data_IF_252073347747
#
_entry.id   IF_252073347747
#
_cell.length_a   1.000
_cell.length_b   1.000
_cell.length_c   1.000
_cell.angle_alpha   90.00
_cell.angle_beta   90.00
_cell.angle_gamma   90.00
#
_symmetry.space_group_name_H-M   'P 1'
#
loop_
_entity.id
_entity.type
_entity.pdbx_description
1 polymer ?
#
# COMPACT_ATOMS: atom_id res chain seq x y z
N UNK A 1 32.64 11.50 14.41
CA UNK A 1 31.84 10.31 14.21
C UNK A 1 32.44 9.74 15.68
N UNK A 2 31.17 9.07 16.66
CA UNK A 2 31.49 8.75 17.57
C UNK A 2 32.01 7.32 17.72
N UNK A 3 32.16 7.04 18.83
CA UNK A 3 32.20 5.23 18.50
C UNK A 3 31.57 4.66 17.96
N UNK A 4 30.05 4.93 18.89
CA UNK A 4 28.95 4.64 18.55
C UNK A 4 28.47 4.13 17.24
N UNK A 5 28.93 5.36 16.51
CA UNK A 5 28.49 5.09 14.71
C UNK A 5 29.71 4.85 14.46
N UNK A 6 30.89 4.68 14.30
CA UNK A 6 31.97 3.88 13.97
C UNK A 6 31.52 2.48 14.12
N UNK A 7 30.79 1.89 15.03
CA UNK A 7 30.16 0.19 15.50
C UNK A 7 29.66 0.06 14.36
N UNK A 8 28.83 0.90 14.50
CA UNK A 8 26.95 0.90 13.76
C UNK A 8 27.55 0.53 12.31
N UNK A 9 28.01 1.40 11.68
CA UNK A 9 28.66 1.12 10.04
C UNK A 9 29.61 0.25 9.69
N UNK A 10 30.65 -0.49 10.80
CA UNK A 10 30.72 -1.52 10.52
C UNK A 10 30.19 -2.80 10.54
N UNK A 11 29.25 -2.65 11.35
CA UNK A 11 28.19 -3.63 11.52
C UNK A 11 27.51 -3.64 10.27
N UNK A 12 26.37 -2.80 10.08
CA UNK A 12 25.50 -2.30 8.80
C UNK A 12 26.23 -2.78 7.03
N UNK A 13 28.05 -2.53 7.32
CA UNK A 13 28.36 -3.10 6.12
C UNK A 13 28.82 -4.11 5.70
N UNK A 14 28.55 -5.24 6.67
CA UNK A 14 28.14 -6.87 6.24
C UNK A 14 27.60 -7.23 5.22
N UNK A 15 27.11 -8.14 4.89
CA UNK A 15 26.14 -8.83 4.20
C UNK A 15 24.83 -8.84 4.65
N UNK A 16 24.02 -7.72 3.76
CA UNK A 16 22.81 -7.83 5.13
C UNK A 16 21.90 -9.18 5.30
N UNK A 17 22.36 -10.15 4.95
CA UNK A 17 21.74 -11.45 4.93
C UNK A 17 22.10 -12.02 6.47
N UNK A 18 23.60 -11.46 7.17
CA UNK A 18 23.78 -11.58 8.37
C UNK A 18 22.82 -11.47 9.36
N UNK A 19 21.71 -10.18 9.09
CA UNK A 19 21.00 -9.48 9.95
C UNK A 19 20.13 -10.35 10.13
N UNK A 20 19.48 -11.44 9.26
CA UNK A 20 18.44 -11.99 9.54
C UNK A 20 17.35 -12.45 10.76
N UNK A 21 18.38 -12.54 11.47
CA UNK A 21 17.91 -12.86 12.97
C UNK A 21 17.23 -11.25 13.69
N UNK A 22 17.64 -10.57 12.98
CA UNK A 22 17.20 -8.80 14.19
C UNK A 22 15.61 -8.98 13.05
N UNK A 23 14.68 -8.28 13.98
CA UNK A 23 13.62 -7.97 13.34
C UNK A 23 13.61 -7.05 12.55
N UNK A 24 12.86 -6.71 11.46
CA UNK A 24 12.74 -5.90 10.57
C UNK A 24 12.76 -4.02 11.08
N UNK A 25 12.12 -3.82 12.18
CA UNK A 25 12.76 -2.51 12.99
C UNK A 25 14.06 -2.25 13.38
N UNK A 26 14.23 -3.21 14.35
CA UNK A 26 15.71 -3.16 15.12
C UNK A 26 17.09 -3.23 13.28
N UNK A 27 16.64 -3.97 12.35
CA UNK A 27 17.61 -4.25 11.14
C UNK A 27 17.19 -2.05 10.63
N UNK A 28 16.34 -1.89 10.31
CA UNK A 28 15.93 -0.87 9.79
C UNK A 28 16.31 0.76 10.66
N UNK A 29 16.52 0.73 11.78
CA UNK A 29 16.88 1.59 12.89
C UNK A 29 18.68 1.95 12.94
N UNK A 30 19.25 0.49 12.76
CA UNK A 30 20.78 0.50 12.45
C UNK A 30 21.59 1.02 11.71
N UNK A 31 20.44 0.87 10.28
CA UNK A 31 20.68 1.17 8.78
C UNK A 31 20.40 2.74 8.54
N UNK A 32 19.33 3.10 9.53
CA UNK A 32 18.98 4.83 9.31
C UNK A 32 19.75 5.33 9.86
N UNK A 33 20.41 4.74 11.23
CA UNK A 33 21.20 5.51 11.80
C UNK A 33 22.38 5.69 11.42
N UNK A 34 22.97 4.59 10.40
CA UNK A 34 24.15 4.79 9.57
C UNK A 34 24.18 5.94 8.46
N UNK A 35 22.81 5.76 7.88
CA UNK A 35 22.83 6.87 7.16
C UNK A 35 22.33 8.41 7.09
N UNK A 36 21.65 8.58 8.75
CA UNK A 36 21.06 9.98 8.58
C UNK A 36 21.39 10.11 10.03
N UNK A 37 22.49 9.25 10.28
CA UNK A 37 22.79 10.03 12.10
C UNK A 37 21.95 9.71 13.37
N UNK A 38 20.85 9.80 12.92
CA UNK A 38 19.58 9.61 14.06
C UNK A 38 19.10 8.43 13.82
N UNK A 39 18.31 7.90 15.07
CA UNK A 39 17.59 7.43 15.33
C UNK A 39 16.19 7.77 14.46
N UNK A 40 14.83 6.40 13.99
CA UNK A 40 13.65 6.56 13.84
C UNK A 40 12.88 6.66 15.07
N UNK A 41 11.56 7.61 15.06
CA UNK A 41 10.67 7.70 15.52
C UNK A 41 9.46 6.70 14.96
N UNK A 42 9.59 5.97 15.36
CA UNK A 42 8.22 4.84 14.65
C UNK A 42 6.87 5.43 15.07
N UNK A 43 6.65 5.85 16.75
CA UNK A 43 5.30 6.10 17.28
C UNK A 43 4.98 7.54 16.33
N UNK A 44 6.11 8.60 16.13
CA UNK A 44 5.92 9.60 15.31
C UNK A 44 6.85 9.64 13.82
N UNK A 45 6.91 9.11 13.02
CA UNK A 45 7.29 9.55 11.16
C UNK A 45 7.23 10.63 11.41
N UNK A 46 7.71 11.79 10.83
CA UNK A 46 7.60 12.90 10.80
C UNK A 46 8.49 13.10 9.22
N UNK A 47 9.34 12.72 8.59
CA UNK A 47 10.57 12.67 7.34
C UNK A 47 9.70 11.51 6.39
N UNK A 48 10.13 12.04 5.16
CA UNK A 48 9.53 11.22 3.87
C UNK A 48 10.29 9.72 3.82
N UNK A 49 11.97 9.66 4.56
CA UNK A 49 12.46 8.48 4.44
C UNK A 49 11.97 8.27 6.09
N UNK A 50 11.68 8.87 6.90
CA UNK A 50 11.17 7.93 8.17
C UNK A 50 9.71 7.17 7.71
N UNK A 51 8.31 7.93 7.11
CA UNK A 51 7.61 7.25 6.58
C UNK A 51 7.40 6.21 5.65
N UNK A 52 8.91 6.01 4.61
CA UNK A 52 8.83 5.13 3.92
C UNK A 52 9.63 3.45 4.65
N UNK A 53 10.30 3.48 5.80
CA UNK A 53 10.47 2.96 6.63
C UNK A 53 9.57 2.20 7.50
N UNK A 54 8.65 3.36 8.11
CA UNK A 54 7.21 2.81 8.81
C UNK A 54 6.31 2.35 7.66
N UNK A 55 6.40 2.04 6.28
CA UNK A 55 5.54 1.57 5.06
C UNK A 55 6.04 0.23 4.70
N UNK A 56 7.24 -0.20 5.41
CA UNK A 56 7.75 -1.21 4.80
C UNK A 56 7.17 -2.40 5.88
N UNK A 57 7.23 -1.87 7.29
CA UNK A 57 6.98 -2.45 8.54
C UNK A 57 5.38 -2.91 8.19
N UNK A 58 4.72 -1.72 8.15
CA UNK A 58 3.60 -1.63 8.46
C UNK A 58 2.23 -1.89 7.66
N UNK A 59 3.08 -1.08 6.48
CA UNK A 59 1.79 -1.10 4.98
C UNK A 59 2.00 -2.09 3.93
N UNK A 60 1.65 -3.71 4.76
CA UNK A 60 1.74 -4.89 4.22
C UNK A 60 0.86 -5.39 3.44
N UNK A 61 0.40 -5.24 1.81
CA UNK A 61 -0.17 -5.79 0.89
C UNK A 61 0.36 -6.35 0.02
N UNK A 62 0.19 -7.97 -0.01
CA UNK A 62 0.24 -8.86 -0.83
C UNK A 62 0.62 -8.46 -2.47
N UNK A 63 -0.60 -7.90 -2.94
CA UNK A 63 -0.40 -6.85 -4.58
C UNK A 63 0.91 -6.36 -4.71
N UNK A 64 1.72 -5.84 -3.81
CA UNK A 64 2.83 -4.72 -4.28
C UNK A 64 3.64 -5.87 -4.27
N UNK A 65 3.61 -7.37 -4.11
CA UNK A 65 4.60 -8.48 -4.48
C UNK A 65 4.23 -8.48 -6.17
N UNK A 66 3.01 -8.12 -6.81
CA UNK A 66 2.68 -8.53 -8.14
C UNK A 66 3.31 -7.56 -8.36
N UNK A 67 3.03 -6.27 -7.96
CA UNK A 67 3.68 -4.74 -8.54
C UNK A 67 4.95 -4.37 -8.87
N UNK A 68 6.00 -5.57 -8.19
CA UNK A 68 7.57 -5.33 -8.49
C UNK A 68 7.69 -6.36 -8.95
N UNK A 69 7.21 -7.44 -9.07
CA UNK A 69 7.87 -7.72 -10.15
C UNK A 69 7.68 -7.83 -11.57
N UNK A 70 8.97 -7.85 -11.88
CA UNK A 70 8.95 -7.19 -14.05
C UNK A 70 8.49 -8.01 -14.61
N UNK A 71 8.04 -9.52 -14.37
CA UNK A 71 7.09 -10.20 -15.31
C UNK A 71 6.04 -10.02 -14.51
N UNK A 72 5.38 -10.05 -13.97
CA UNK A 72 3.91 -9.59 -13.53
C UNK A 72 3.01 -8.88 -13.57
N UNK A 73 3.85 -7.71 -12.89
CA UNK A 73 3.31 -6.32 -13.31
C UNK A 73 2.95 -6.22 -14.45
N UNK A 74 3.49 -6.51 -15.54
CA UNK A 74 3.33 -6.16 -17.22
C UNK A 74 1.61 -6.48 -17.04
N UNK A 75 1.08 -7.46 -16.44
CA UNK A 75 -0.32 -8.25 -16.58
C UNK A 75 -1.33 -7.05 -15.68
N UNK A 76 -0.63 -7.30 -14.88
CA UNK A 76 -1.28 -6.10 -13.91
C UNK A 76 -1.50 -5.04 -14.71
N UNK A 77 -0.54 -4.42 -15.13
CA UNK A 77 -0.60 -2.75 -15.29
C UNK A 77 -1.46 -3.00 -17.12
N UNK A 78 -1.13 -4.03 -17.75
CA UNK A 78 -2.22 -4.31 -19.06
C UNK A 78 -3.57 -3.96 -18.60
N UNK A 79 -4.34 -4.97 -17.48
CA UNK A 79 -4.90 -4.83 -17.24
C UNK A 79 -5.76 -3.14 -16.89
N UNK A 80 -4.98 -2.61 -16.36
CA UNK A 80 -4.95 -1.02 -15.12
C UNK A 80 -4.96 -0.44 -16.73
N UNK A 81 -4.40 -0.14 -17.65
CA UNK A 81 -4.62 1.36 -18.06
C UNK A 81 -3.91 0.59 -19.85
N UNK A 82 -3.88 -0.75 -19.97
CA UNK A 82 -4.10 -1.09 -21.36
C UNK A 82 -2.23 -1.96 -22.25
N UNK A 83 -1.97 -2.80 -22.65
CA UNK A 83 -1.11 -3.31 -23.04
C UNK A 83 -0.35 -2.32 -24.14
N UNK A 84 -0.96 -1.34 -24.31
CA UNK A 84 0.04 -0.55 -25.56
C UNK A 84 1.09 0.10 -24.76
N UNK A 85 1.11 0.40 -23.19
CA UNK A 85 2.23 0.96 -22.64
C UNK A 85 3.35 0.13 -22.02
N UNK A 86 2.68 -1.03 -22.63
CA UNK A 86 4.20 -2.47 -21.81
C UNK A 86 5.03 -2.70 -22.90
N UNK A 87 6.68 -2.60 -22.57
CA UNK A 87 7.60 -3.01 -23.14
C UNK A 87 7.47 -4.80 -23.30
N UNK A 88 7.27 -4.82 -24.57
CA UNK A 88 7.40 -6.37 -25.31
C UNK A 88 8.43 -6.94 -24.35
N UNK A 89 7.96 -8.52 -23.65
CA UNK A 89 8.61 -9.42 -23.49
C UNK A 89 8.93 -10.38 -24.45
N UNK A 90 10.02 -11.02 -24.37
CA UNK A 90 10.18 -12.07 -25.48
C UNK A 90 10.38 -13.24 -25.00
N UNK A 91 10.78 -13.33 -23.35
CA UNK A 91 11.15 -14.73 -22.98
C UNK A 91 10.98 -14.38 -21.34
N UNK A 92 10.94 -16.11 -20.53
CA UNK A 92 11.10 -15.77 -19.51
C UNK A 92 11.59 -17.00 -18.76
N UNK A 93 12.31 -16.98 -18.22
CA UNK A 93 13.57 -18.51 -17.56
C UNK A 93 13.70 -18.72 -16.23
N UNK A 94 13.79 -19.57 -15.42
CA UNK A 94 13.70 -19.82 -14.45
C UNK A 94 15.38 -19.78 -14.29
N UNK A 95 16.38 -20.05 -15.15
CA UNK A 95 18.07 -20.27 -14.89
C UNK A 95 18.87 -19.78 -16.44
N UNK A 96 19.94 -18.96 -16.53
CA UNK A 96 20.36 -18.82 -17.45
C UNK A 96 20.69 -19.68 -18.52
N UNK A 97 20.98 -21.14 -17.99
CA UNK A 97 21.25 -22.07 -19.24
C UNK A 97 19.34 -22.40 -19.83
N UNK A 98 18.55 -21.91 -19.61
CA UNK A 98 16.82 -22.42 -20.38
C UNK A 98 17.16 -21.15 -21.30
N UNK A 99 17.94 -20.19 -21.07
CA UNK A 99 17.57 -19.11 -22.03
C UNK A 99 18.13 -19.51 -23.44
N UNK A 100 17.17 -19.36 -24.66
CA UNK A 100 17.65 -19.77 -26.05
C UNK A 100 18.10 -18.29 -26.77
N UNK A 101 18.94 -18.28 -26.92
CA UNK A 101 19.29 -16.90 -26.99
C UNK A 101 19.17 -17.13 -28.77
N UNK A 102 19.19 -17.79 -29.51
CA UNK A 102 19.25 -17.96 -31.43
C UNK A 102 17.38 -17.32 -31.44
N UNK A 103 16.81 -17.66 -30.55
CA UNK A 103 15.50 -17.39 -30.22
C UNK A 103 15.38 -15.68 -30.19
N UNK A 104 16.20 -15.15 -29.49
CA UNK A 104 15.77 -13.48 -29.23
C UNK A 104 16.61 -12.89 -30.66
N UNK A 105 16.04 -11.69 -30.04
CA UNK A 105 16.43 -10.56 -31.42
C UNK A 105 18.16 -10.44 -31.15
N UNK A 106 19.07 -9.62 -32.03
CA UNK A 106 20.31 -9.06 -31.84
C UNK A 106 20.21 -8.28 -31.11
N UNK A 107 19.26 -7.50 -30.53
CA UNK A 107 19.18 -6.87 -29.22
C UNK A 107 18.12 -6.44 -28.19
N UNK A 108 18.65 -7.05 -27.31
CA UNK A 108 17.91 -7.41 -25.72
C UNK A 108 17.83 -6.79 -24.59
N UNK A 109 17.80 -7.03 -23.69
CA UNK A 109 17.56 -6.40 -22.30
C UNK A 109 17.78 -7.82 -21.31
N UNK A 110 17.95 -8.28 -20.51
CA UNK A 110 17.88 -9.25 -19.24
C UNK A 110 17.70 -8.84 -18.54
N UNK A 111 16.77 -8.77 -17.95
CA UNK A 111 16.41 -8.40 -16.38
C UNK A 111 16.13 -9.71 -15.19
N UNK A 112 16.33 -9.53 -13.95
CA UNK A 112 16.16 -10.06 -12.92
C UNK A 112 14.58 -9.45 -12.47
N UNK A 113 13.53 -10.71 -12.50
CA UNK A 113 12.28 -9.99 -11.67
C UNK A 113 12.34 -9.73 -10.31
N UNK A 114 12.95 -10.12 -9.65
CA UNK A 114 12.83 -9.56 -8.19
C UNK A 114 14.04 -8.37 -8.17
N UNK A 115 14.58 -7.97 -8.07
CA UNK A 115 15.52 -6.90 -7.82
C UNK A 115 16.25 -5.45 -8.78
N UNK A 116 16.82 -4.64 -8.75
CA UNK A 116 17.28 -3.58 -9.17
C UNK A 116 18.41 -3.75 -10.21
N UNK A 117 19.05 -4.83 -10.00
CA UNK A 117 20.58 -4.78 -10.48
C UNK A 117 21.08 -6.09 -11.45
N UNK A 118 20.13 -6.94 -11.52
CA UNK A 118 20.41 -7.84 -12.26
C UNK A 118 20.20 -7.61 -13.69
N UNK A 119 20.47 -7.15 -14.21
CA UNK A 119 20.40 -6.05 -15.94
C UNK A 119 21.75 -6.19 -16.77
N UNK A 120 21.64 -6.92 -17.77
CA UNK A 120 22.18 -6.78 -18.93
C UNK A 120 21.66 -6.45 -20.28
N UNK A 121 22.28 -5.50 -21.02
CA UNK A 121 22.08 -4.91 -22.21
C UNK A 121 22.44 -5.62 -23.50
N UNK A 122 22.04 -5.82 -24.02
CA UNK A 122 22.10 -6.86 -25.56
C UNK A 122 22.65 -5.83 -26.49
N UNK A 123 23.20 -4.95 -26.96
CA UNK A 123 23.18 -4.17 -28.16
C UNK A 123 23.74 -5.00 -29.56
N UNK A 124 24.50 -5.59 -29.35
CA UNK A 124 25.17 -6.87 -30.52
C UNK A 124 25.19 -8.04 -29.62
N UNK A 125 24.43 -9.01 -30.25
CA UNK A 125 24.42 -10.25 -29.39
C UNK A 125 25.78 -11.10 -29.81
N UNK A 126 26.45 -10.71 -31.28
CA UNK A 126 27.58 -11.52 -31.92
C UNK A 126 28.66 -11.08 -30.65
N UNK A 127 28.74 -9.52 -30.13
CA UNK A 127 29.93 -8.78 -29.31
C UNK A 127 29.48 -9.23 -28.14
N UNK A 128 28.14 -10.37 -27.31
CA UNK A 128 27.97 -9.88 -26.00
C UNK A 128 28.81 -11.19 -25.46
N UNK A 129 29.43 -10.60 -24.50
CA UNK A 129 30.28 -11.51 -23.01
C UNK A 129 29.31 -12.34 -22.64
N UNK A 130 28.59 -13.48 -22.63
CA UNK A 130 27.98 -15.04 -22.47
C UNK A 130 28.17 -14.93 -21.00
N UNK A 131 29.89 -14.87 -20.52
CA UNK A 131 30.05 -15.26 -19.32
C UNK A 131 30.01 -14.56 -18.41
N UNK A 132 30.31 -13.10 -18.27
CA UNK A 132 30.01 -11.93 -17.88
C UNK A 132 28.63 -11.69 -17.66
N UNK A 133 27.44 -11.76 -18.47
CA UNK A 133 26.17 -11.64 -18.63
C UNK A 133 25.40 -12.78 -17.72
N UNK A 134 26.45 -14.24 -17.85
CA UNK A 134 25.83 -15.44 -16.98
C UNK A 134 26.54 -14.91 -15.51
N UNK A 135 27.67 -14.66 -15.31
CA UNK A 135 27.83 -14.27 -13.92
C UNK A 135 27.15 -13.07 -13.19
N UNK A 136 26.56 -12.43 -13.71
CA UNK A 136 25.95 -11.30 -13.26
C UNK A 136 24.48 -11.50 -12.93
N UNK A 137 24.19 -12.65 -13.79
CA UNK A 137 22.18 -12.71 -13.40
C UNK A 137 22.42 -13.63 -12.46
N UNK A 138 23.14 -14.98 -12.61
CA UNK A 138 22.88 -15.84 -11.69
C UNK A 138 23.79 -15.27 -10.17
N UNK A 139 24.33 -14.32 -10.37
CA UNK A 139 24.19 -13.55 -9.21
C UNK A 139 23.29 -12.64 -8.84
N UNK A 140 22.61 -12.31 -8.95
CA UNK A 140 21.51 -11.67 -8.99
C UNK A 140 20.04 -12.51 -8.32
N UNK A 141 20.37 -13.81 -9.16
CA UNK A 141 19.29 -15.13 -8.80
C UNK A 141 19.17 -15.74 -7.43
N UNK A 142 20.54 -15.75 -7.09
CA UNK A 142 21.30 -15.90 -5.91
C UNK A 142 20.43 -15.37 -4.45
N UNK A 143 20.40 -14.21 -4.68
CA UNK A 143 20.12 -13.10 -3.70
C UNK A 143 18.54 -12.40 -3.34
N UNK A 144 17.97 -12.59 -2.70
CA UNK A 144 16.83 -12.13 -2.27
C UNK A 144 16.94 -10.77 -2.10
N UNK A 145 16.66 -10.09 -2.91
CA UNK A 145 16.46 -8.62 -2.23
C UNK A 145 16.19 -8.02 -1.58
N UNK A 146 15.32 -8.40 -0.64
CA UNK A 146 14.32 -7.91 0.61
C UNK A 146 15.76 -7.68 1.86
N UNK A 147 16.14 -8.53 1.73
CA UNK A 147 17.19 -8.48 2.42
C UNK A 147 18.42 -7.19 2.81
N UNK A 148 18.51 -6.63 1.57
CA UNK A 148 19.05 -5.26 1.17
C UNK A 148 18.57 -4.08 2.33
N UNK A 149 16.99 -4.22 2.05
CA UNK A 149 16.91 -3.05 2.90
C UNK A 149 15.24 -2.99 3.42
N UNK A 150 14.85 -4.46 3.43
CA UNK A 150 13.66 -4.91 4.23
C UNK A 150 12.44 -4.34 3.50
N UNK A 151 12.65 -4.18 1.93
CA UNK A 151 11.26 -4.07 1.28
C UNK A 151 10.65 -4.90 1.02
N UNK A 152 9.69 -4.90 1.72
CA UNK A 152 8.63 -6.10 2.00
C UNK A 152 8.04 -6.74 1.00
N UNK A 153 7.72 -5.79 -0.47
CA UNK A 153 7.07 -6.68 -1.58
C UNK A 153 7.93 -7.40 -2.57
N UNK A 154 9.07 -7.39 -2.25
CA UNK A 154 10.22 -8.01 -3.03
C UNK A 154 10.60 -9.50 -2.32
N UNK A 155 10.15 -9.59 -1.25
CA UNK A 155 10.39 -10.87 -0.44
C UNK A 155 10.37 -12.34 -0.83
N UNK A 156 9.12 -11.92 -1.64
CA UNK A 156 8.29 -13.34 -2.09
C UNK A 156 8.29 -13.39 -3.52
N UNK A 157 8.82 -12.27 -4.19
CA UNK A 157 8.62 -12.38 -5.90
C UNK A 157 9.85 -13.78 -6.02
N UNK A 158 8.97 -14.31 -6.93
CA UNK A 158 9.68 -15.74 -7.86
C UNK A 158 11.32 -15.08 -8.20
N UNK A 159 12.11 -15.48 -8.12
CA UNK A 159 13.43 -14.93 -8.73
C UNK A 159 13.67 -15.99 -10.57
N UNK A 160 13.11 -15.18 -10.99
CA UNK A 160 13.21 -15.59 -13.02
C UNK A 160 14.02 -14.53 -13.92
N UNK A 161 14.14 -14.46 -14.92
CA UNK A 161 14.80 -14.00 -15.96
C UNK A 161 14.02 -13.34 -16.76
N UNK A 162 13.85 -12.70 -17.50
CA UNK A 162 12.92 -11.73 -18.26
C UNK A 162 14.13 -11.10 -19.40
N UNK A 163 13.54 -11.64 -20.45
CA UNK A 163 13.98 -10.25 -21.90
C UNK A 163 13.03 -9.69 -22.33
N UNK A 164 13.70 -8.59 -22.64
CA UNK A 164 12.82 -7.54 -23.05
C UNK A 164 13.55 -6.68 -24.40
N UNK A 165 12.33 -6.81 -25.13
CA UNK A 165 12.53 -5.70 -26.30
C UNK A 165 13.84 -4.51 -25.84
N UNK A 166 14.92 -4.41 -26.69
CA UNK A 166 15.59 -3.27 -26.40
C UNK A 166 14.93 -1.96 -26.83
N UNK A 167 15.02 -0.89 -26.68
CA UNK A 167 14.45 0.09 -26.71
C UNK A 167 15.12 1.92 -27.40
N UNK A 168 15.80 2.50 -26.77
CA UNK A 168 16.96 2.85 -26.97
C UNK A 168 18.28 3.80 -26.07
N UNK A 169 18.95 3.69 -26.33
CA UNK A 169 20.67 4.41 -25.68
C UNK A 169 20.40 5.36 -24.47
N UNK A 170 19.46 5.94 -24.50
CA UNK A 170 19.82 6.77 -23.34
C UNK A 170 17.80 7.26 -23.19
N UNK A 171 17.41 6.89 -22.70
CA UNK A 171 16.43 6.50 -22.25
C UNK A 171 15.80 7.84 -20.98
N UNK A 172 15.44 8.70 -21.30
CA UNK A 172 15.24 9.45 -19.39
C UNK A 172 14.24 8.79 -19.08
N UNK A 173 14.17 8.50 -18.05
CA UNK A 173 13.00 7.96 -16.81
C UNK A 173 12.37 9.25 -16.26
N UNK A 174 11.52 9.36 -16.71
CA UNK A 174 10.15 10.37 -16.04
C UNK A 174 9.25 9.12 -14.96
N UNK A 175 9.50 9.83 -13.78
CA UNK A 175 9.65 8.94 -12.38
C UNK A 175 8.24 10.51 -11.71
N UNK A 176 7.28 9.80 -11.89
CA UNK A 176 6.16 10.45 -11.17
C UNK A 176 5.65 9.87 -9.69
N UNK A 177 6.72 10.85 -9.33
CA UNK A 177 6.29 10.61 -7.41
C UNK A 177 4.71 10.90 -6.77
N UNK A 178 3.94 9.93 -6.68
CA UNK A 178 2.09 10.16 -6.44
C UNK A 178 2.72 10.06 -4.62
N UNK A 179 1.35 10.44 -4.42
CA UNK A 179 0.96 10.53 -3.21
C UNK A 179 -0.87 10.08 -3.25
N UNK A 180 -1.67 8.83 -2.41
CA UNK A 180 -2.82 8.65 -3.06
C UNK A 180 -3.36 8.79 -3.94
N UNK A 181 -2.99 8.57 -5.25
CA UNK A 181 -3.24 8.79 -6.67
C UNK A 181 -3.16 10.35 -7.12
N UNK A 182 -2.77 10.93 -6.30
CA UNK A 182 -1.88 12.72 -7.13
C UNK A 182 -0.61 12.52 -7.26
N UNK A 183 -0.16 12.60 -8.80
CA UNK A 183 1.45 12.86 -8.98
C UNK A 183 1.81 14.40 -8.72
N UNK A 184 2.89 14.63 -7.60
CA UNK A 184 2.47 15.79 -7.19
C UNK A 184 4.55 16.41 -7.80
N UNK A 185 5.05 15.19 -8.19
CA UNK A 185 6.94 15.97 -8.49
C UNK A 185 6.88 14.56 -9.58
N UNK A 186 8.13 15.36 -9.71
CA UNK A 186 8.52 14.54 -11.35
C UNK A 186 9.58 14.76 -11.24
N UNK A 187 10.24 13.23 -11.38
CA UNK A 187 12.21 12.97 -11.22
C UNK A 187 12.51 12.69 -12.51
N UNK A 188 13.14 13.16 -13.19
CA UNK A 188 13.41 12.89 -14.37
C UNK A 188 15.13 12.43 -13.93
N UNK A 189 15.58 11.35 -14.84
CA UNK A 189 16.82 11.19 -14.84
C UNK A 189 17.25 10.70 -16.07
N UNK A 190 18.49 11.43 -15.92
CA UNK A 190 19.35 12.04 -17.81
C UNK A 190 20.60 11.20 -17.54
N UNK A 191 21.52 11.38 -18.59
CA UNK A 191 22.85 11.48 -18.83
C UNK A 191 23.42 10.15 -18.24
N UNK A 192 22.84 9.17 -17.98
CA UNK A 192 23.26 7.91 -17.22
C UNK A 192 24.50 7.44 -17.57
N UNK A 193 24.51 7.58 -18.95
CA UNK A 193 25.63 6.74 -19.66
C UNK A 193 26.84 7.69 -20.23
N UNK A 194 26.93 9.19 -19.28
CA UNK A 194 27.49 9.97 -19.99
C UNK A 194 28.69 9.96 -19.23
N UNK A 195 30.34 10.60 -19.36
CA UNK A 195 31.60 10.68 -18.61
C UNK A 195 30.92 11.31 -17.24
N UNK A 196 30.00 12.45 -16.93
CA UNK A 196 29.59 13.21 -15.52
C UNK A 196 28.85 11.99 -15.12
N UNK A 197 28.07 10.82 -15.17
CA UNK A 197 26.90 10.41 -14.63
C UNK A 197 25.58 10.55 -14.40
N UNK A 198 24.70 10.08 -14.01
CA UNK A 198 23.59 10.18 -13.83
C UNK A 198 23.06 11.29 -13.33
N UNK A 199 22.46 12.58 -13.93
CA UNK A 199 21.66 13.89 -13.47
C UNK A 199 19.90 13.39 -12.90
N UNK A 200 19.51 14.22 -11.82
CA UNK A 200 18.55 14.01 -11.44
C UNK A 200 17.90 15.20 -11.44
N UNK A 201 16.75 15.89 -12.42
CA UNK A 201 16.29 16.50 -12.00
C UNK A 201 14.74 16.50 -11.27
N UNK A 202 14.62 17.62 -10.44
CA UNK A 202 12.88 17.32 -9.91
C UNK A 202 11.86 18.75 -10.56
N UNK A 203 10.89 18.06 -10.62
CA UNK A 203 9.68 19.32 -11.45
C UNK A 203 8.37 19.25 -10.80
N UNK A 204 7.62 20.21 -10.43
CA UNK A 204 6.82 20.54 -9.76
C UNK A 204 5.76 20.02 -11.19
N UNK A 205 4.31 20.15 -10.88
CA UNK A 205 3.19 19.49 -11.63
C UNK A 205 3.19 20.11 -12.84
N UNK A 206 3.35 21.23 -12.96
CA UNK A 206 3.31 22.94 -13.57
C UNK A 206 4.82 22.52 -14.92
N UNK A 207 5.58 21.94 -14.12
CA UNK A 207 7.17 21.53 -15.10
C UNK A 207 8.05 22.68 -14.31
N UNK A 208 7.49 23.55 -13.44
CA UNK A 208 8.80 24.12 -12.99
C UNK A 208 10.04 23.20 -12.36
N UNK A 209 11.19 23.71 -12.45
CA UNK A 209 12.26 23.21 -12.10
C UNK A 209 11.97 23.21 -10.66
N UNK A 210 12.60 22.24 -9.55
CA UNK A 210 11.88 22.87 -8.23
C UNK A 210 13.29 22.22 -7.51
N UNK A 211 14.07 23.51 -6.75
CA UNK A 211 15.34 23.57 -5.76
C UNK A 211 15.59 22.15 -4.91
N UNK A 212 15.42 21.33 -5.56
CA UNK A 212 15.89 19.80 -4.42
C UNK A 212 16.94 19.34 -5.11
N UNK A 213 17.65 18.06 -4.43
CA UNK A 213 18.60 17.11 -5.12
C UNK A 213 18.71 16.19 -4.37
N UNK A 214 19.45 15.46 -4.89
CA UNK A 214 19.38 14.09 -3.98
C UNK A 214 21.14 14.65 -4.20
N UNK A 215 21.94 14.22 -2.57
CA UNK A 215 23.29 14.78 -2.52
C UNK A 215 24.19 13.77 -3.41
N UNK A 216 24.06 12.97 -3.95
CA UNK A 216 25.04 12.29 -5.03
C UNK A 216 24.62 12.94 -6.25
N UNK A 217 23.83 13.12 -6.63
CA UNK A 217 23.39 13.71 -7.97
C UNK A 217 23.25 15.17 -8.40
N UNK A 218 24.12 15.42 -9.38
CA UNK A 218 23.72 16.61 -10.25
C UNK A 218 22.73 17.06 -10.39
N UNK A 219 22.41 18.39 -11.56
CA UNK A 219 21.16 18.68 -12.44
C UNK A 219 21.92 18.23 -13.76
N UNK A 220 21.02 17.78 -14.76
CA UNK A 220 21.43 18.39 -16.23
C UNK A 220 21.81 19.45 -16.53
N UNK A 221 23.10 19.26 -17.74
CA UNK A 221 23.95 20.62 -18.19
C UNK A 221 22.98 21.20 -18.90
N UNK A 222 21.70 20.99 -19.40
CA UNK A 222 21.04 21.45 -20.24
C UNK A 222 19.61 21.28 -19.57
N UNK A 223 18.90 22.43 -19.58
CA UNK A 223 16.83 22.36 -19.35
C UNK A 223 16.37 20.97 -19.78
N UNK A 224 15.73 20.53 -19.11
CA UNK A 224 14.80 19.41 -19.73
C UNK A 224 13.62 19.88 -19.96
N UNK A 225 13.41 19.54 -21.50
CA UNK A 225 12.07 19.82 -21.99
C UNK A 225 10.92 19.31 -21.56
N UNK A 226 9.78 19.27 -21.20
CA UNK A 226 8.93 18.89 -20.62
C UNK A 226 8.18 17.86 -21.73
N UNK A 227 8.08 16.48 -21.54
CA UNK A 227 7.65 15.60 -22.18
C UNK A 227 6.08 15.87 -23.03
N UNK A 228 5.71 15.54 -24.44
CA UNK A 228 4.88 15.43 -25.53
C UNK A 228 3.62 15.25 -24.69
N UNK A 229 4.23 13.84 -23.93
CA UNK A 229 2.98 12.88 -23.42
C UNK A 229 2.89 13.30 -21.69
N UNK A 230 2.96 14.41 -21.16
CA UNK A 230 3.39 14.49 -19.95
C UNK A 230 2.03 14.46 -19.10
N UNK A 231 0.96 14.84 -20.07
CA UNK A 231 -0.45 14.94 -18.96
C UNK A 231 -0.46 13.56 -19.06
N UNK A 232 -0.75 12.57 -20.43
CA UNK A 232 -0.91 11.26 -20.32
C UNK A 232 -0.17 10.53 -19.09
N UNK A 233 0.64 10.86 -18.94
CA UNK A 233 1.61 9.67 -17.85
C UNK A 233 1.45 10.61 -16.34
N UNK A 234 0.59 11.94 -16.21
CA UNK A 234 0.32 11.94 -14.85
C UNK A 234 -1.30 11.13 -14.57
N UNK A 235 -2.05 11.46 -15.72
CA UNK A 235 -3.11 10.65 -15.87
C UNK A 235 -3.06 9.56 -14.93
N UNK A 236 -2.18 8.25 -16.24
CA UNK A 236 -1.76 7.29 -15.90
C UNK A 236 -1.16 6.96 -14.62
N UNK A 237 -0.31 7.74 -13.84
CA UNK A 237 0.30 7.68 -12.67
C UNK A 237 -0.52 7.87 -11.48
N UNK A 238 -1.59 8.44 -11.56
CA UNK A 238 -2.66 8.72 -10.80
C UNK A 238 -3.46 7.44 -10.26
N UNK A 239 -3.78 7.04 -11.66
CA UNK A 239 -4.40 5.51 -12.33
C UNK A 239 -4.23 4.13 -11.06
N UNK A 240 -2.79 4.49 -11.54
CA UNK A 240 -1.55 3.59 -11.01
C UNK A 240 -1.29 3.33 -9.44
N UNK A 241 -1.10 4.47 -8.90
CA UNK A 241 -1.13 4.83 -7.51
C UNK A 241 -2.14 5.22 -7.10
N UNK A 242 -3.80 5.02 -7.34
CA UNK A 242 -4.85 5.25 -6.32
C UNK A 242 -4.72 4.62 -5.06
N UNK A 243 -5.19 4.63 -3.84
CA UNK A 243 -5.15 4.51 -2.90
C UNK A 243 -3.72 4.05 -1.96
N UNK A 244 -2.93 4.03 -2.17
CA UNK A 244 -1.38 4.09 -1.90
C UNK A 244 -1.21 5.36 -1.00
N UNK A 245 -0.25 4.90 -0.16
CA UNK A 245 0.24 6.31 0.58
C UNK A 245 0.75 6.94 -0.12
N UNK A 246 2.06 6.23 -0.78
CA UNK A 246 3.03 6.33 -1.39
C UNK A 246 3.84 5.57 -2.52
N UNK A 247 3.76 5.80 -3.79
CA UNK A 247 4.03 5.31 -5.16
C UNK A 247 4.23 6.19 -6.04
N UNK A 248 5.74 5.85 -6.60
CA UNK A 248 6.81 6.17 -7.52
C UNK A 248 6.11 5.58 -8.97
N UNK A 249 5.97 6.08 -10.10
CA UNK A 249 5.50 5.29 -11.30
C UNK A 249 6.44 5.84 -12.39
N UNK A 250 7.37 4.57 -12.95
CA UNK A 250 8.19 5.28 -14.08
C UNK A 250 7.82 5.03 -15.16
N UNK A 251 7.50 6.00 -16.08
CA UNK A 251 7.47 6.02 -17.26
C UNK A 251 8.52 6.04 -18.58
N UNK A 252 8.98 5.92 -19.75
CA UNK A 252 9.50 6.56 -20.90
C UNK A 252 8.41 6.88 -22.00
N UNK A 253 8.83 8.08 -22.64
CA UNK A 253 8.92 8.52 -24.25
C UNK A 253 9.35 8.25 -25.09
N UNK A 254 9.31 7.64 -26.20
CA UNK A 254 9.89 7.08 -27.33
C UNK A 254 8.83 7.61 -28.22
N UNK A 255 9.84 8.27 -29.05
CA UNK A 255 8.92 8.45 -30.48
C UNK A 255 7.61 8.94 -30.22
N UNK A 256 7.19 9.84 -29.18
CA UNK A 256 5.62 10.26 -28.40
C UNK A 256 4.70 9.47 -27.61
N UNK A 257 5.39 8.11 -27.47
CA UNK A 257 4.96 7.19 -27.39
C UNK A 257 5.13 6.44 -25.77
N UNK A 258 4.22 6.93 -24.72
CA UNK A 258 4.39 6.02 -23.74
C UNK A 258 4.56 5.02 -23.19
N UNK A 259 5.67 4.37 -22.41
CA UNK A 259 5.74 3.23 -21.72
C UNK A 259 6.28 3.00 -19.90
N UNK A 260 5.33 1.92 -19.70
CA UNK A 260 5.59 2.18 -18.35
C UNK A 260 6.55 1.25 -18.08
N UNK A 261 7.61 1.54 -16.90
CA UNK A 261 8.79 1.34 -16.49
C UNK A 261 8.82 0.46 -15.66
N UNK A 262 7.93 1.23 -14.07
CA UNK A 262 8.21 0.43 -12.97
C UNK A 262 6.89 1.00 -11.91
N UNK A 263 6.65 0.12 -10.89
CA UNK A 263 5.93 0.90 -9.84
C UNK A 263 7.09 0.66 -8.58
N UNK A 264 7.43 1.91 -7.89
CA UNK A 264 8.22 2.13 -6.76
C UNK A 264 7.85 2.17 -5.33
N UNK A 265 7.78 1.56 -4.26
CA UNK A 265 7.06 1.91 -2.85
C UNK A 265 8.36 2.31 -1.95
N UNK A 266 9.42 2.23 -2.45
CA UNK A 266 10.50 2.75 -1.66
C UNK A 266 11.90 3.12 -2.31
N UNK A 267 11.94 4.63 -2.91
CA UNK A 267 12.85 4.69 -3.72
C UNK A 267 13.94 4.88 -3.27
N UNK A 268 15.29 4.54 -3.31
CA UNK A 268 16.52 4.38 -2.77
C UNK A 268 16.75 3.32 -1.58
N UNK A 269 15.60 2.84 -1.45
CA UNK A 269 15.24 2.01 0.01
C UNK A 269 14.60 2.96 0.75
N UNK A 270 14.36 4.31 0.48
CA UNK A 270 13.71 5.19 1.75
C UNK A 270 15.46 5.78 2.64
N UNK A 271 16.84 5.62 2.15
CA UNK A 271 18.02 5.31 2.93
C UNK A 271 18.63 6.98 1.48
N UNK A 272 17.93 7.67 1.49
CA UNK A 272 18.31 8.75 0.43
C UNK A 272 17.44 10.32 1.03
N UNK A 273 19.10 11.07 1.49
CA UNK A 273 18.72 12.70 1.87
C UNK A 273 18.20 13.41 0.67
N UNK A 274 17.88 14.21 0.67
CA UNK A 274 17.32 15.91 -0.11
C UNK A 274 18.25 16.53 -0.08
N UNK A 275 18.87 18.08 -0.58
CA UNK A 275 19.26 19.06 -0.52
C UNK A 275 18.41 20.23 -1.07
N UNK A 276 17.54 20.79 -0.20
CA UNK A 276 17.63 21.03 1.10
C UNK A 276 17.33 20.08 1.45
N UNK A 277 17.19 20.52 3.34
CA UNK A 277 17.02 18.86 3.80
C UNK A 277 15.22 19.11 4.40
N UNK A 278 14.99 20.28 4.21
CA UNK A 278 13.44 20.71 3.92
C UNK A 278 12.46 19.80 3.29
N UNK A 279 12.84 19.60 2.47
CA UNK A 279 12.38 18.80 1.39
C UNK A 279 11.80 17.00 2.16
N UNK A 280 12.80 16.62 2.59
CA UNK A 280 12.56 15.29 3.50
C UNK A 280 11.27 15.52 4.35
N UNK A 281 10.72 16.54 5.02
CA UNK A 281 10.17 16.87 5.57
C UNK A 281 8.57 17.21 4.94
N UNK A 282 8.68 17.91 3.59
CA UNK A 282 7.42 18.58 2.74
C UNK A 282 6.90 17.45 1.82
N UNK A 283 7.99 16.54 1.54
CA UNK A 283 7.44 14.76 1.03
C UNK A 283 6.80 14.18 1.91
N UNK A 284 7.34 14.12 3.45
CA UNK A 284 6.52 13.60 4.28
C UNK A 284 5.54 13.79 4.95
N UNK A 285 5.10 15.45 4.87
CA UNK A 285 3.66 15.56 5.03
C UNK A 285 2.60 15.40 4.15
N UNK A 286 3.21 14.99 2.53
CA UNK A 286 2.24 14.27 1.95
C UNK A 286 1.71 12.83 1.84
N UNK A 287 2.46 12.16 2.48
CA UNK A 287 2.46 10.75 2.86
C UNK A 287 1.48 10.81 4.14
N UNK A 288 0.01 10.67 3.79
CA UNK A 288 -0.96 9.92 5.34
C UNK A 288 -0.67 8.96 5.45
N UNK A 289 -0.17 8.23 6.67
CA UNK A 289 -0.31 7.49 7.26
C UNK A 289 -1.67 6.89 8.32
N UNK A 290 -2.24 5.61 8.46
CA UNK A 290 -3.82 5.25 9.22
C UNK A 290 -3.23 6.44 10.28
N UNK A 291 -4.21 6.93 11.14
CA UNK A 291 -4.64 7.51 12.04
C UNK A 291 -4.94 6.30 13.32
N UNK A 292 -3.88 6.49 14.25
CA UNK A 292 -3.94 4.84 15.31
C UNK A 292 -2.80 3.86 15.49
N UNK A 293 -2.59 4.32 16.41
CA UNK A 293 -1.72 2.89 16.60
C UNK A 293 -2.27 1.83 16.96
N UNK A 294 -1.68 0.36 17.06
CA UNK A 294 -2.18 -0.57 17.79
C UNK A 294 -1.40 -1.70 17.56
N UNK A 295 -1.91 -3.02 18.20
CA UNK A 295 -1.47 -4.27 18.50
C UNK A 295 -2.15 -5.13 17.62
N UNK A 296 -1.60 -5.64 17.02
CA UNK A 296 -2.05 -7.14 16.04
C UNK A 296 -1.42 -8.51 16.94
N UNK A 297 -2.39 -8.73 17.77
CA UNK A 297 -1.86 -10.17 18.28
C UNK A 297 -2.47 -11.46 17.55
N UNK A 298 -1.71 -12.15 17.00
CA UNK A 298 -1.99 -13.38 15.93
C UNK A 298 -1.52 -14.29 16.53
N UNK A 299 -2.53 -15.27 16.73
CA UNK A 299 -2.17 -16.98 16.96
C UNK A 299 -3.00 -17.51 15.38
N UNK A 300 -2.81 -18.62 15.40
CA UNK A 300 -3.00 -19.58 13.93
C UNK A 300 -4.56 -19.68 14.05
N UNK A 301 -5.54 -19.74 15.01
CA UNK A 301 -7.01 -19.44 14.92
C UNK A 301 -7.82 -18.05 15.53
N UNK A 302 -6.66 -17.33 15.79
CA UNK A 302 -7.56 -15.78 15.46
C UNK A 302 -6.50 -14.60 15.68
N UNK A 303 -6.65 -13.23 15.10
CA UNK A 303 -5.94 -12.21 14.95
C UNK A 303 -6.83 -11.09 16.42
N UNK A 304 -6.14 -10.24 17.07
CA UNK A 304 -6.90 -9.24 17.69
C UNK A 304 -6.63 -8.17 17.34
N UNK A 305 -7.04 -7.10 17.03
CA UNK A 305 -6.59 -5.46 16.97
C UNK A 305 -7.15 -4.67 17.66
N UNK A 306 -5.74 -4.55 18.29
CA UNK A 306 -5.63 -3.35 19.74
C UNK A 306 -5.68 -2.07 18.64
N UNK A 307 -6.44 -1.42 19.15
CA UNK A 307 -6.13 0.15 18.44
C UNK A 307 -6.31 1.44 19.24
N UNK A 308 -4.99 2.16 19.56
CA UNK A 308 -4.20 2.99 20.06
C UNK A 308 -5.06 4.24 20.57
N UNK A 309 -5.97 4.50 19.40
CA UNK A 309 -7.14 5.68 18.84
C UNK A 309 -7.60 5.95 20.03
N UNK A 310 -8.36 4.72 20.22
CA UNK A 310 -9.68 5.03 21.66
C UNK A 310 -9.04 5.36 22.93
N UNK A 311 -7.95 5.27 23.00
CA UNK A 311 -7.47 4.73 24.25
C UNK A 311 -6.48 6.53 24.83
N UNK A 312 -6.46 7.51 23.91
CA UNK A 312 -6.20 8.69 23.79
C UNK A 312 -7.03 9.40 24.49
N UNK A 313 -8.33 9.42 24.54
CA UNK A 313 -9.30 10.25 25.05
C UNK A 313 -9.14 9.59 26.43
N UNK A 314 -9.11 10.22 27.77
CA UNK A 314 -9.28 10.24 29.49
C UNK A 314 -10.56 9.96 29.66
N UNK A 315 -11.31 8.95 28.96
CA UNK A 315 -12.87 8.98 29.17
C UNK A 315 -12.50 7.32 28.79
N UNK A 316 -12.89 6.82 30.14
CA UNK A 316 -13.48 5.28 29.80
C UNK A 316 -15.18 5.24 29.48
N UNK A 317 -14.95 5.45 28.36
CA UNK A 317 -16.51 5.42 27.58
C UNK A 317 -16.19 4.14 26.69
N UNK A 318 -17.48 2.80 27.00
CA UNK A 318 -17.33 1.93 25.76
C UNK A 318 -17.54 2.37 24.27
N UNK A 319 -17.41 1.66 23.22
CA UNK A 319 -17.34 2.12 21.76
C UNK A 319 -19.11 1.85 21.80
N UNK A 320 -19.41 2.49 21.00
CA UNK A 320 -20.92 1.90 20.31
C UNK A 320 -20.80 0.84 19.61
N UNK A 321 -21.88 0.22 19.76
CA UNK A 321 -22.03 -1.33 18.75
C UNK A 321 -23.18 -0.91 18.17
N UNK A 322 -23.19 -1.26 16.70
CA UNK A 322 -24.63 -0.73 15.80
C UNK A 322 -24.85 -1.97 15.23
N UNK A 323 -25.85 -2.68 15.69
CA UNK A 323 -26.46 -3.87 15.57
C UNK A 323 -27.50 -3.59 14.22
N UNK A 324 -27.07 -4.25 13.09
CA UNK A 324 -28.43 -3.66 11.75
C UNK A 324 -29.22 -5.04 11.18
N UNK A 325 -30.39 -4.86 11.90
CA UNK A 325 -31.30 -5.88 11.73
C UNK A 325 -31.17 -5.96 10.20
N UNK A 326 -31.63 -6.94 9.62
CA UNK A 326 -32.11 -7.47 8.39
C UNK A 326 -33.09 -8.28 8.22
N UNK A 327 -33.59 -8.28 7.22
CA UNK A 327 -34.78 -9.19 6.67
C UNK A 327 -35.15 -9.36 5.23
N UNK A 328 -35.19 -10.75 4.81
CA UNK A 328 -35.07 -10.92 3.54
C UNK A 328 -33.89 -10.23 2.29
N UNK A 329 -32.78 -10.04 2.93
CA UNK A 329 -31.71 -9.52 2.42
C UNK A 329 -31.85 -7.81 2.39
N UNK A 330 -33.15 -7.10 3.09
CA UNK A 330 -33.25 -5.67 3.42
C UNK A 330 -33.26 -5.26 4.59
N UNK A 331 -32.83 -3.88 4.79
CA UNK A 331 -32.40 -3.90 6.44
C UNK A 331 -33.48 -2.85 6.68
N UNK A 332 -33.96 -3.21 7.78
CA UNK A 332 -34.91 -2.66 8.65
C UNK A 332 -34.81 -1.53 9.94
N UNK A 333 -34.07 -1.68 10.53
CA UNK A 333 -33.40 -1.10 11.82
C UNK A 333 -31.73 -1.15 12.00
N UNK A 334 -31.28 -0.16 13.14
CA UNK A 334 -30.41 0.11 13.60
C UNK A 334 -30.56 0.08 14.58
N UNK A 335 -29.93 -0.85 15.94
CA UNK A 335 -29.94 -0.79 17.00
C UNK A 335 -28.20 -0.34 17.56
N UNK A 336 -28.19 0.65 18.45
CA UNK A 336 -26.71 1.16 18.96
C UNK A 336 -27.05 0.76 20.49
N UNK A 337 -25.77 -0.05 20.98
CA UNK A 337 -25.76 -0.49 22.13
C UNK A 337 -24.57 0.90 22.37
N UNK A 338 -25.03 1.35 23.75
CA UNK A 338 -23.82 2.22 24.37
C UNK A 338 -23.72 1.63 25.69
N UNK A 339 -23.09 2.49 26.45
CA UNK A 339 -23.01 2.41 28.19
C UNK A 339 -22.25 1.31 28.58
N UNK A 340 -22.09 0.07 27.65
CA UNK A 340 -21.28 -1.19 28.01
C UNK A 340 -20.64 -1.31 29.27
N UNK A 341 -19.31 -0.33 29.53
CA UNK A 341 -18.67 -0.04 30.69
C UNK A 341 -19.69 -0.31 31.87
N UNK A 342 -21.09 0.33 31.82
CA UNK A 342 -21.94 -0.21 32.69
C UNK A 342 -22.71 -1.19 33.37
N UNK A 343 -21.83 -2.12 32.67
CA UNK A 343 -22.90 -3.67 32.80
C UNK A 343 -24.09 -3.86 32.36
N UNK A 344 -24.47 -2.45 31.97
CA UNK A 344 -26.23 -2.72 31.47
C UNK A 344 -26.19 -1.38 30.26
N UNK A 345 -26.02 -1.92 29.00
CA UNK A 345 -26.16 -1.56 28.04
C UNK A 345 -27.69 -0.83 27.63
N UNK A 346 -27.51 0.69 27.02
CA UNK A 346 -28.77 1.25 26.39
C UNK A 346 -28.84 1.25 25.26
N UNK A 347 -30.08 0.55 24.75
CA UNK A 347 -29.98 0.20 23.00
C UNK A 347 -31.34 1.44 22.71
N UNK A 348 -30.65 1.92 21.21
CA UNK A 348 -31.52 2.74 20.50
C UNK A 348 -31.64 2.22 19.41
N UNK A 349 -32.96 2.66 18.73
CA UNK A 349 -33.45 1.71 17.17
C UNK A 349 -33.27 2.93 16.66
N UNK A 350 -33.16 2.87 15.18
CA UNK A 350 -32.81 3.93 14.06
C UNK A 350 -33.53 3.16 13.14
N UNK A 351 -33.86 3.79 12.13
CA UNK A 351 -34.35 3.50 10.52
C UNK A 351 -32.84 3.84 9.73
N UNK A 352 -32.59 3.52 8.57
CA UNK A 352 -31.48 3.66 7.69
C UNK A 352 -31.53 5.22 7.31
N UNK A 353 -32.41 5.95 7.33
CA UNK A 353 -32.26 7.47 7.26
C UNK A 353 -32.14 7.98 8.71
N UNK A 354 -31.62 7.34 9.48
CA UNK A 354 -31.43 8.07 11.41
C UNK A 354 -32.83 8.33 11.89
N UNK A 355 -33.90 7.81 11.54
CA UNK A 355 -35.26 8.13 12.05
C UNK A 355 -35.26 7.20 13.60
N UNK A 356 -35.86 7.97 14.72
CA UNK A 356 -35.67 7.22 15.62
C UNK A 356 -37.00 6.32 15.53
N UNK A 357 -36.63 5.16 15.92
CA UNK A 357 -37.67 4.01 16.18
C UNK A 357 -37.48 3.78 17.59
N UNK A 358 -38.85 2.78 18.30
CA UNK A 358 -39.34 2.62 19.21
C UNK A 358 -39.78 1.15 19.20
N UNK A 359 -38.68 0.23 19.53
CA UNK A 359 -39.24 -1.09 19.36
C UNK A 359 -38.99 -1.69 21.00
N UNK A 360 -38.70 -1.48 22.27
CA UNK A 360 -38.88 -1.53 23.07
C UNK A 360 -39.74 -1.02 24.31
N UNK A 361 -40.21 -2.26 25.35
CA UNK A 361 -40.86 -1.63 26.49
C UNK A 361 -40.62 -0.17 26.55
N UNK A 362 -41.56 1.05 27.10
CA UNK A 362 -42.00 2.04 27.15
C UNK A 362 -40.83 2.46 28.38
N UNK A 363 -40.69 1.34 29.52
CA UNK A 363 -39.78 1.27 30.37
C UNK A 363 -38.40 1.32 30.18
N UNK A 364 -37.68 0.72 28.76
CA UNK A 364 -36.41 0.69 28.41
C UNK A 364 -36.46 2.03 27.75
N UNK A 365 -37.20 2.59 26.87
CA UNK A 365 -36.77 3.77 25.65
C UNK A 365 -36.52 4.84 26.60
N UNK A 366 -35.39 5.61 25.82
CA UNK A 366 -34.47 6.60 26.61
C UNK A 366 -35.27 7.84 25.82
N UNK A 367 -35.18 8.90 26.25
CA UNK A 367 -35.96 10.36 25.78
C UNK A 367 -35.14 11.15 24.94
N UNK A 368 -33.50 10.68 25.05
CA UNK A 368 -32.44 11.01 23.85
C UNK A 368 -31.89 10.29 22.94
N UNK A 369 -31.30 11.11 22.21
CA UNK A 369 -30.85 10.80 20.80
C UNK A 369 -29.56 10.22 20.84
N UNK A 370 -29.13 9.65 20.07
CA UNK A 370 -27.72 8.89 19.84
C UNK A 370 -27.36 9.56 18.30
N UNK A 371 -26.23 10.23 18.33
CA UNK A 371 -25.68 11.45 17.11
C UNK A 371 -25.20 9.90 16.01
N UNK A 372 -25.83 10.47 14.77
CA UNK A 372 -25.43 9.65 13.45
C UNK A 372 -23.93 9.18 13.56
N UNK A 373 -23.47 7.68 13.18
CA UNK A 373 -22.29 8.03 13.04
C UNK A 373 -22.03 8.14 11.63
N UNK A 374 -20.31 8.77 11.24
CA UNK A 374 -19.69 9.34 10.45
C UNK A 374 -20.36 8.35 8.95
N UNK A 375 -19.75 7.15 9.61
CA UNK A 375 -20.03 5.94 8.07
C UNK A 375 -21.27 5.12 8.56
N UNK A 376 -22.19 5.64 8.35
CA UNK A 376 -23.61 5.19 8.20
C UNK A 376 -24.03 4.38 7.32
N UNK A 377 -23.49 5.18 6.07
CA UNK A 377 -23.33 4.94 4.70
C UNK A 377 -22.68 3.53 4.10
N UNK A 378 -21.35 3.68 4.39
CA UNK A 378 -20.75 2.47 4.04
C UNK A 378 -21.21 1.25 5.17
N UNK A 379 -21.54 1.88 6.19
CA UNK A 379 -22.08 0.47 7.03
C UNK A 379 -23.20 -0.20 6.78
N UNK A 380 -24.36 0.35 6.22
CA UNK A 380 -25.64 -0.29 5.73
C UNK A 380 -25.18 -0.76 4.23
N UNK A 381 -24.37 -0.15 3.39
CA UNK A 381 -23.65 -1.43 2.03
C UNK A 381 -23.38 -2.80 2.75
N UNK A 382 -22.38 -2.27 3.57
CA UNK A 382 -21.46 -3.61 4.16
C UNK A 382 -22.69 -4.40 4.72
N UNK A 383 -23.33 -3.81 5.37
CA UNK A 383 -25.28 -4.95 5.88
C UNK A 383 -25.69 -5.60 4.53
N UNK A 384 -25.59 -4.46 3.60
CA UNK A 384 -26.60 -5.02 2.51
C UNK A 384 -26.29 -6.20 1.51
N UNK A 385 -24.84 -5.82 1.37
CA UNK A 385 -24.08 -7.06 0.96
C UNK A 385 -24.19 -8.68 1.71
N UNK A 386 -23.80 -8.54 3.32
CA UNK A 386 -23.82 -9.24 3.94
C UNK A 386 -25.07 -10.55 4.51
N UNK A 387 -26.24 -9.25 4.41
CA UNK A 387 -27.37 -10.30 4.50
C UNK A 387 -28.40 -10.50 3.45
N UNK A 388 -27.47 -10.75 2.37
CA UNK A 388 -28.39 -11.12 1.11
C UNK A 388 -28.88 -12.81 1.05
N UNK A 389 -29.48 -13.00 1.35
CA UNK A 389 -29.39 -14.81 1.03
C UNK A 389 -30.43 -15.56 2.45
N UNK A 390 -30.41 -14.17 3.50
CA UNK A 390 -30.97 -15.13 4.81
C UNK A 390 -32.03 -14.41 5.01
N UNK A 391 -33.22 -15.29 5.47
CA UNK A 391 -34.71 -14.65 5.89
C UNK A 391 -34.35 -13.45 7.27
N UNK A 392 -33.66 -13.74 8.02
CA UNK A 392 -33.52 -12.86 9.16
C UNK A 392 -31.44 -12.90 9.29
N UNK A 393 -30.95 -11.39 9.64
CA UNK A 393 -29.73 -11.85 10.08
C UNK A 393 -29.24 -10.20 11.06
N UNK A 394 -29.05 -10.41 12.20
CA UNK A 394 -28.32 -8.88 12.70
C UNK A 394 -26.48 -8.95 11.73
N UNK A 395 -26.33 -7.83 11.60
CA UNK A 395 -24.84 -7.43 11.43
C UNK A 395 -24.47 -6.56 12.09
N UNK A 396 -23.32 -7.17 13.10
CA UNK A 396 -22.53 -5.95 14.05
C UNK A 396 -21.94 -5.38 13.37
N UNK A 397 -21.48 -4.23 13.65
CA UNK A 397 -20.64 -2.93 12.77
C UNK A 397 -20.02 -2.18 14.01
N UNK A 398 -18.79 -1.84 14.39
CA UNK A 398 -18.47 -0.37 15.36
C UNK A 398 -17.73 0.62 14.25
N UNK A 399 -18.14 1.62 14.05
CA UNK A 399 -17.75 2.78 13.80
C UNK A 399 -17.00 3.44 14.90
N UNK A 400 -15.15 3.35 14.42
CA UNK A 400 -14.15 3.59 15.28
C UNK A 400 -13.27 4.40 14.40
N UNK A 401 -12.63 6.04 14.44
CA UNK A 401 -11.50 6.83 14.39
C UNK A 401 -12.10 6.58 12.64
N UNK A 402 -13.13 6.76 11.73
CA UNK A 402 -13.19 6.69 10.46
C UNK A 402 -13.15 5.21 9.92
N UNK A 403 -12.66 4.26 10.78
CA UNK A 403 -13.18 3.27 10.34
C UNK A 403 -14.37 2.02 10.53
N UNK A 404 -14.40 0.98 9.39
CA UNK A 404 -16.20 0.44 9.91
C UNK A 404 -14.90 -1.01 10.41
N UNK A 405 -15.23 -2.01 11.82
CA UNK A 405 -14.76 -3.01 12.06
C UNK A 405 -16.48 -4.15 12.36
N UNK A 406 -15.88 -4.93 11.72
CA UNK A 406 -16.96 -6.36 12.10
C UNK A 406 -16.92 -6.77 13.29
N UNK A 407 -17.87 -6.91 13.99
CA UNK A 407 -18.19 -7.35 15.29
C UNK A 407 -18.41 -9.04 15.28
N UNK A 408 -19.38 -8.83 15.08
CA UNK A 408 -20.47 -10.72 14.69
C UNK A 408 -21.40 -10.52 13.38
N UNK A 409 -21.90 -11.83 13.24
CA UNK A 409 -23.36 -11.93 12.27
C UNK A 409 -24.25 -12.94 13.57
N UNK A 410 -25.35 -12.59 13.47
CA UNK A 410 -25.99 -12.97 14.76
C UNK A 410 -27.37 -13.49 13.64
N UNK A 411 -27.74 -14.78 14.00
CA UNK A 411 -28.94 -15.27 13.11
C UNK A 411 -30.08 -15.69 13.74
N UNK A 412 -29.92 -15.60 15.72
CA UNK A 412 -30.87 -16.10 16.30
C UNK A 412 -30.70 -15.27 17.16
N UNK A 413 -31.51 -13.68 17.26
CA UNK A 413 -31.39 -12.70 18.40
C UNK A 413 -31.75 -13.72 19.50
N UNK A 414 -31.31 -13.20 20.84
CA UNK A 414 -31.26 -13.97 22.04
C UNK A 414 -32.14 -14.91 22.51
N UNK A 415 -31.50 -16.00 21.10
CA UNK A 415 -31.99 -17.48 21.08
C UNK A 415 -33.57 -17.44 20.76
N UNK A 416 -34.22 -16.28 20.31
CA UNK A 416 -35.56 -15.83 20.14
C UNK A 416 -36.43 -15.80 21.82
N UNK A 417 -35.49 -15.28 22.28
CA UNK A 417 -36.20 -15.20 23.36
C UNK A 417 -35.92 -13.60 24.29
N UNK A 418 -36.14 -12.31 23.08
CA UNK A 418 -35.58 -11.57 23.26
C UNK A 418 -37.00 -10.43 24.19
N UNK A 419 -37.11 -9.97 25.82
CA UNK A 419 -37.86 -9.75 26.41
C UNK A 419 -37.96 -8.27 26.99
N UNK A 420 -37.22 -7.57 25.96
CA UNK A 420 -36.74 -6.00 25.85
C UNK A 420 -37.99 -5.39 24.79
N UNK A 421 -38.06 -6.29 23.60
CA UNK A 421 -39.14 -5.33 22.64
C UNK A 421 -39.85 -5.40 22.97
N UNK A 422 -41.19 -4.56 22.42
CA UNK A 422 -42.48 -4.61 22.48
C UNK A 422 -42.89 -5.91 21.45
N UNK A 423 -44.11 -6.21 22.00
CA UNK A 423 -45.24 -6.97 21.69
C UNK A 423 -45.56 -6.85 19.89
N UNK A 424 -45.84 -5.54 19.49
CA UNK A 424 -46.22 -5.45 18.65
C UNK A 424 -44.59 -4.91 17.81
N UNK A 425 -43.35 -5.00 18.46
CA UNK A 425 -42.20 -5.26 17.49
C UNK A 425 -42.30 -6.62 17.31
N UNK A 426 -42.36 -7.50 18.20
CA UNK A 426 -42.27 -8.77 18.02
C UNK A 426 -43.02 -9.45 17.24
N UNK A 427 -44.09 -8.85 16.68
CA UNK A 427 -45.05 -9.30 16.24
C UNK A 427 -44.60 -8.87 14.52
N UNK A 428 -44.19 -7.69 14.20
CA UNK A 428 -43.97 -6.96 13.30
C UNK A 428 -42.97 -8.02 12.57
N UNK A 429 -41.50 -8.24 13.45
CA UNK A 429 -40.42 -8.73 12.92
C UNK A 429 -40.66 -10.22 12.63
N UNK A 430 -41.69 -10.79 13.26
CA UNK A 430 -42.15 -11.96 13.30
C UNK A 430 -42.47 -12.27 11.10
N UNK A 431 -43.18 -11.08 11.43
CA UNK A 431 -44.03 -11.02 10.06
C UNK A 431 -43.09 -11.07 8.42
N UNK A 432 -41.98 -10.17 9.31
CA UNK A 432 -41.11 -10.20 7.83
C UNK A 432 -40.05 -11.64 7.88
N UNK A 433 -40.28 -12.79 9.12
CA UNK A 433 -39.43 -13.60 8.69
C UNK A 433 -40.12 -14.73 7.78
N UNK A 434 -39.65 -14.93 6.61
CA UNK A 434 -40.23 -15.91 5.42
C UNK A 434 -39.95 -17.55 6.17
N UNK A 435 -41.19 -18.30 7.15
CA UNK A 435 -40.58 -19.32 7.08
C UNK A 435 -40.66 -20.04 6.27
N UNK A 436 -40.13 -21.28 5.75
CA UNK A 436 -40.19 -22.86 4.98
C UNK A 436 -41.29 -23.26 4.97
N UNK A 437 -42.14 -23.28 4.19
CA UNK A 437 -43.55 -24.79 4.22
C UNK A 437 -42.68 -25.85 5.00
N UNK A 438 -43.35 -26.31 5.95
CA UNK A 438 -42.88 -27.43 6.80
C UNK A 438 -43.25 -28.62 5.55
#
# INVERSE_FOLDING_TARGET
MSIKGWIIRKIVSLNPKRFAFLSDEQYLQLKFYDTFGRFMDFSNPQTFNEKLQWLKIYNRNPEYTIMVDKYESKKYISEKIGAEYIIPTLGVWNSFDEIDFDALPDQFVLKCTHDSGGLVVCRDKSSLDMNSARKKIETSLSNNFYYMGREWPYKNVPHRIIAEQYMADDLRDYKLICFDGAPRMTLVCSERFTKDGLKEDFYDEAWNHLNVQRPAHGNAILPIQRPKQYELMKKLAAKLSEKMPFARIDFYEINEKVYFGEITFYPASGFEGFKPEEWDLKLGEWIKLPNGGGYRLKSDDCSIIISDSYYNNNVEKSINDYKIFCFNGEIDSIMVCTGREKGHPDFYFYDANWNRLYYQHEALEKANNIEKPQNLNEMLKIAKILCKGYSHIRVDLFDVDNNIYFGELTFFDNSGFDTDISYETDLKWGEKILLPNK
#
